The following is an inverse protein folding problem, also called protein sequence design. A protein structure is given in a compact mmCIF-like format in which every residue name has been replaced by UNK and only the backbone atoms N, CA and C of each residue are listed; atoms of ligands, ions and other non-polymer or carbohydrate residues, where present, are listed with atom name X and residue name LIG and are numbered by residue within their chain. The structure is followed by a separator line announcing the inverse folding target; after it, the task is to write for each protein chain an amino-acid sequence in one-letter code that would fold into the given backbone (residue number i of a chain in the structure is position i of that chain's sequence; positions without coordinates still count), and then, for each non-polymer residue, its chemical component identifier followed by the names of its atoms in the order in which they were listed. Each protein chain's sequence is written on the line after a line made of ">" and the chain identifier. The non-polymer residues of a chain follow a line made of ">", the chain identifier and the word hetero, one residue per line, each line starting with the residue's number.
data_IF_005831852819
#
_entry.id   IF_005831852819
#
_cell.length_a   1.000
_cell.length_b   1.000
_cell.length_c   1.000
_cell.angle_alpha   90.00
_cell.angle_beta   90.00
_cell.angle_gamma   90.00
#
_symmetry.space_group_name_H-M   'P 1'
#
loop_
_entity.id
_entity.type
_entity.pdbx_description
1 polymer ?
#
# COMPACT_ATOMS: atom_id res chain seq x y z
N UNK A 1 19.69 7.66 6.98
CA UNK A 1 18.69 7.36 6.83
C UNK A 1 17.58 7.36 5.40
N UNK A 2 17.13 6.40 5.03
CA UNK A 2 16.67 6.32 3.83
C UNK A 2 15.22 7.33 3.93
N UNK A 3 15.00 8.50 2.95
CA UNK A 3 13.98 9.39 3.00
C UNK A 3 13.14 9.70 1.90
N UNK A 4 13.34 8.09 1.04
CA UNK A 4 12.42 7.39 -0.05
C UNK A 4 11.58 5.91 0.19
N UNK A 5 10.58 7.13 -0.05
CA UNK A 5 9.36 5.86 -0.53
C UNK A 5 8.65 5.73 -1.56
N UNK A 6 8.72 4.66 -1.77
CA UNK A 6 8.18 4.13 -3.36
C UNK A 6 7.00 3.65 -3.46
N UNK A 7 6.34 4.38 -4.31
CA UNK A 7 4.65 3.86 -4.50
C UNK A 7 4.92 2.93 -5.95
N UNK A 8 4.14 1.78 -5.42
CA UNK A 8 3.88 0.82 -6.73
C UNK A 8 2.00 0.35 -6.59
N UNK A 9 1.64 0.62 -8.28
CA UNK A 9 -0.06 0.72 -8.29
C UNK A 9 -0.07 -0.60 -8.84
N UNK A 10 -0.99 -1.26 -8.03
CA UNK A 10 -1.60 -2.47 -8.00
C UNK A 10 -3.04 -2.59 -8.25
N UNK A 11 -3.80 -3.83 -8.85
CA UNK A 11 -4.79 -4.42 -9.08
C UNK A 11 -6.16 -3.81 -7.82
N UNK A 12 -5.46 -4.74 -6.66
CA UNK A 12 -5.83 -4.61 -5.18
C UNK A 12 -5.04 -4.51 -4.62
N UNK A 13 -5.23 -3.27 -3.70
CA UNK A 13 -4.44 -3.18 -1.81
C UNK A 13 -4.97 -4.53 -1.45
N UNK A 14 -6.51 -4.79 -0.96
CA UNK A 14 -6.73 -5.54 0.00
C UNK A 14 -5.18 -7.21 -0.86
N UNK A 15 -5.75 -7.68 -1.69
CA UNK A 15 -4.80 -8.52 -2.58
C UNK A 15 -3.71 -8.48 -1.88
N UNK A 16 -2.93 -6.87 -2.26
CA UNK A 16 -1.43 -6.53 -1.78
C UNK A 16 -1.01 -6.82 -0.29
N UNK A 17 -2.45 -6.44 0.35
CA UNK A 17 -2.00 -6.78 2.16
C UNK A 17 -2.12 -7.89 2.86
N UNK A 18 -2.81 -8.46 1.75
CA UNK A 18 -3.13 -10.10 2.27
C UNK A 18 -1.28 -10.67 2.02
N UNK A 19 -0.93 -10.63 0.58
CA UNK A 19 0.47 -11.10 0.09
C UNK A 19 0.90 -10.52 1.48
N UNK A 20 1.42 -9.37 1.50
CA UNK A 20 2.25 -8.94 2.69
C UNK A 20 2.67 -9.48 3.76
N UNK A 21 1.09 -10.22 4.15
CA UNK A 21 0.92 -10.63 5.74
C UNK A 21 1.81 -11.68 5.35
N UNK A 22 1.29 -12.45 5.00
CA UNK A 22 1.78 -14.11 4.53
C UNK A 22 3.33 -13.70 3.64
N UNK A 23 4.03 -12.93 3.95
CA UNK A 23 5.63 -12.82 4.14
C UNK A 23 5.89 -12.04 5.26
N UNK A 24 5.08 -12.42 6.18
CA UNK A 24 5.72 -11.40 7.10
C UNK A 24 6.24 -10.18 7.37
N UNK A 25 5.17 -9.52 6.52
CA UNK A 25 5.10 -7.51 6.52
C UNK A 25 3.91 -7.64 7.88
N UNK A 26 4.04 -6.40 7.82
CA UNK A 26 2.97 -5.66 8.51
C UNK A 26 2.15 -4.53 7.59
N UNK A 27 1.33 -3.76 8.19
CA UNK A 27 0.58 -2.96 7.65
C UNK A 27 1.31 -1.32 8.34
N UNK A 28 1.90 -0.26 7.93
CA UNK A 28 2.01 0.54 8.52
C UNK A 28 1.11 1.77 8.51
N UNK A 29 0.34 1.75 7.27
CA UNK A 29 -0.66 2.16 7.14
C UNK A 29 -1.45 1.81 6.71
N UNK A 30 -3.44 1.83 6.90
CA UNK A 30 -4.23 1.12 6.52
C UNK A 30 -4.37 1.56 5.25
N UNK A 31 -5.76 0.48 4.54
CA UNK A 31 -6.09 1.36 3.73
C UNK A 31 -6.80 2.39 3.68
N UNK A 32 -6.59 3.71 2.82
CA UNK A 32 -7.65 5.09 2.76
C UNK A 32 -7.94 5.17 1.42
N UNK A 33 -8.83 5.91 1.16
CA UNK A 33 -9.41 6.18 -0.11
C UNK A 33 -8.70 7.67 -0.41
N UNK A 34 -8.70 7.84 -1.41
CA UNK A 34 -7.69 9.37 -1.99
C UNK A 34 -9.22 9.76 -3.14
N UNK A 35 -9.59 10.70 -2.46
CA UNK A 35 -11.21 11.11 -3.23
C UNK A 35 -10.03 11.22 -5.07
N UNK A 36 -10.57 11.00 -5.95
CA UNK A 36 -10.53 10.97 -7.43
C UNK A 36 -9.34 10.26 -7.55
N UNK A 37 -8.49 9.84 -6.98
CA UNK A 37 -7.52 8.63 -7.04
C UNK A 37 -7.89 7.20 -7.19
N UNK A 38 -7.94 6.76 -5.96
CA UNK A 38 -8.08 5.54 -5.64
C UNK A 38 -8.14 5.26 -4.22
N UNK A 39 -7.40 3.80 -4.32
CA UNK A 39 -7.05 3.55 -2.25
C UNK A 39 -5.48 3.61 -2.17
N UNK A 40 -5.31 3.96 -1.03
CA UNK A 40 -3.59 4.25 -0.83
C UNK A 40 -3.47 3.28 0.54
N UNK A 41 -2.26 2.35 0.31
CA UNK A 41 -2.15 2.01 1.97
C UNK A 41 -0.54 1.95 1.97
N UNK A 42 -0.07 2.04 3.22
CA UNK A 42 1.71 1.57 3.08
C UNK A 42 1.92 0.55 3.90
N UNK A 43 2.80 -0.24 3.51
CA UNK A 43 3.17 -1.68 4.25
C UNK A 43 4.68 -1.17 4.78
N UNK A 44 4.93 -2.39 5.41
CA UNK A 44 6.24 -2.48 5.47
C UNK A 44 6.68 -3.89 5.71
N UNK A 45 7.91 -4.45 5.26
CA UNK A 45 8.42 -5.44 4.96
C UNK A 45 9.38 -5.96 5.61
N UNK A 46 9.54 -7.31 5.69
CA UNK A 46 9.78 -7.94 7.20
C UNK A 46 11.81 -7.07 7.58
N UNK A 47 12.11 -6.30 6.47
CA UNK A 47 13.73 -5.83 5.98
C UNK A 47 13.22 -4.60 6.83
N UNK A 48 12.16 -4.33 7.21
CA UNK A 48 11.73 -2.66 7.52
C UNK A 48 11.69 -1.55 6.34
N UNK A 49 11.82 -1.90 5.38
CA UNK A 49 11.37 -1.00 4.31
C UNK A 49 9.91 -0.51 4.22
N UNK A 50 9.53 0.77 4.24
CA UNK A 50 8.21 0.66 3.63
C UNK A 50 8.02 1.53 1.96
N UNK A 51 6.64 0.74 1.96
CA UNK A 51 6.42 0.56 0.38
C UNK A 51 4.80 1.36 0.59
N UNK A 52 4.56 1.98 -0.36
CA UNK A 52 3.40 2.27 -0.71
C UNK A 52 2.55 1.99 -1.85
N UNK A 53 1.30 1.45 -1.52
CA UNK A 53 0.59 0.49 -2.31
C UNK A 53 -0.77 1.73 -2.69
N UNK A 54 -0.62 1.21 -4.40
CA UNK A 54 -1.54 2.15 -4.92
C UNK A 54 -2.98 1.72 -5.96
N UNK A 55 -4.13 1.52 -5.46
CA UNK A 55 -4.91 1.06 -6.41
C UNK A 55 -5.41 1.97 -7.07
N UNK A 56 -6.10 2.29 -8.66
CA UNK A 56 -6.28 3.38 -9.04
C UNK A 56 -8.18 3.32 -8.91
N UNK A 57 -8.87 3.81 -8.42
CA UNK A 57 -10.25 3.93 -8.80
C UNK A 57 -11.07 4.68 -8.64
N UNK A 58 -11.37 5.39 -10.09
CA UNK A 58 -11.75 6.81 -9.87
C UNK A 58 -13.08 7.13 -9.37
N UNK A 59 -13.69 5.77 -9.47
CA UNK A 59 -15.18 5.61 -8.10
C UNK A 59 -14.99 5.90 -6.66
N UNK A 60 -13.72 6.46 -6.23
CA UNK A 60 -13.70 6.67 -5.26
C UNK A 60 -14.03 8.16 -4.80
N UNK A 61 -14.84 8.56 -3.92
CA UNK A 61 -15.36 9.85 -4.22
C UNK A 61 -14.53 10.23 -2.56
#
# INVERSE_FOLDING_TARGET
>A
MNAFICTVQVDSVDDALATNAELGGVVALAKMPVPGVGWLAYIKDPDGNILGLLQSDEAVA
#
